data_IF_144565396775
#
_entry.id   IF_144565396775
#
_cell.length_a   1.000
_cell.length_b   1.000
_cell.length_c   1.000
_cell.angle_alpha   90.00
_cell.angle_beta   90.00
_cell.angle_gamma   90.00
#
_symmetry.space_group_name_H-M   'P 1'
#
loop_
_entity.id
_entity.type
_entity.pdbx_description
1 polymer ?
#
# COMPACT_ATOMS: atom_id res chain seq x y z
N UNK A 1 3.82 -5.71 -12.44
CA UNK A 1 2.85 -5.46 -11.55
C UNK A 1 2.83 -6.86 -10.93
N UNK A 2 2.60 -6.63 -9.97
CA UNK A 2 2.67 -8.06 -8.67
C UNK A 2 1.30 -7.95 -7.99
N UNK A 3 1.08 -9.08 -7.65
CA UNK A 3 -0.25 -9.24 -6.38
C UNK A 3 0.22 -9.22 -5.26
N UNK A 4 1.24 -9.92 -4.81
CA UNK A 4 2.01 -10.20 -3.95
C UNK A 4 3.42 -10.39 -3.74
N UNK A 5 4.17 -10.82 -2.95
CA UNK A 5 5.50 -11.09 -2.75
C UNK A 5 5.98 -12.05 -3.16
N UNK A 6 4.86 -12.92 -2.86
CA UNK A 6 5.43 -14.40 -4.10
C UNK A 6 6.14 -14.49 -5.59
N UNK A 7 5.70 -13.26 -6.00
CA UNK A 7 5.41 -13.16 -7.70
C UNK A 7 6.72 -12.26 -8.08
N UNK A 8 7.70 -11.82 -7.12
CA UNK A 8 8.85 -11.25 -7.48
C UNK A 8 9.66 -12.08 -7.87
N UNK A 9 10.43 -12.22 -8.63
CA UNK A 9 11.40 -12.82 -9.29
C UNK A 9 12.66 -12.39 -9.57
N UNK A 10 13.72 -13.54 -9.01
CA UNK A 10 15.00 -12.62 -8.65
C UNK A 10 15.94 -12.38 -10.06
N UNK A 11 15.09 -12.35 -11.43
CA UNK A 11 15.53 -12.29 -12.76
C UNK A 11 16.00 -10.83 -12.53
N UNK A 12 14.69 -9.68 -11.74
CA UNK A 12 14.33 -8.55 -11.66
C UNK A 12 15.21 -7.79 -10.73
N UNK A 13 16.04 -8.60 -9.72
CA UNK A 13 16.36 -7.74 -8.49
C UNK A 13 17.95 -7.92 -8.86
N UNK A 14 18.72 -8.60 -10.09
CA UNK A 14 20.24 -9.06 -10.38
C UNK A 14 20.76 -7.25 -10.80
N UNK A 15 21.84 -7.43 -9.32
CA UNK A 15 22.74 -5.65 -9.89
C UNK A 15 21.98 -4.71 -9.87
N UNK A 16 20.78 -4.81 -8.57
CA UNK A 16 19.85 -3.45 -8.56
C UNK A 16 20.66 -3.29 -6.92
N UNK A 17 20.76 -2.16 -6.59
CA UNK A 17 20.98 -1.69 -5.34
C UNK A 17 19.65 -0.87 -4.30
N UNK A 18 18.83 -0.45 -5.26
CA UNK A 18 17.47 0.21 -4.63
C UNK A 18 16.47 0.10 -5.51
N UNK A 19 15.63 0.01 -4.68
CA UNK A 19 13.90 -0.82 -5.43
C UNK A 19 13.11 0.16 -5.03
N UNK A 20 12.20 0.95 -5.85
CA UNK A 20 11.13 1.89 -5.45
C UNK A 20 9.42 0.54 -5.38
N UNK A 21 9.15 0.87 -4.11
CA UNK A 21 8.24 0.28 -4.30
C UNK A 21 6.61 0.66 -4.27
N UNK A 22 5.38 1.08 -4.76
CA UNK A 22 4.58 1.42 -5.10
C UNK A 22 3.44 0.75 -5.28
N UNK A 23 1.91 1.14 -4.62
CA UNK A 23 1.02 0.02 -4.77
C UNK A 23 -0.27 1.22 -5.69
N UNK A 24 -1.13 0.69 -5.72
CA UNK A 24 -2.84 1.04 -6.57
C UNK A 24 -3.16 1.62 -5.20
N UNK A 25 -3.99 2.65 -5.65
CA UNK A 25 -4.90 2.84 -4.62
C UNK A 25 -5.88 2.08 -3.99
N UNK A 26 -6.52 0.84 -4.94
CA UNK A 26 -7.09 -0.02 -4.33
C UNK A 26 -6.08 -0.89 -3.36
N UNK A 27 -4.78 -0.97 -3.60
CA UNK A 27 -4.33 -2.43 -2.64
C UNK A 27 -4.55 -1.82 -1.26
N UNK A 28 -4.74 -3.26 -0.75
CA UNK A 28 -4.39 -3.63 1.12
C UNK A 28 -3.23 -2.95 1.22
N UNK A 29 -2.99 -1.84 2.78
CA UNK A 29 -1.37 -1.77 3.05
C UNK A 29 -1.01 -3.14 3.49
N UNK A 30 -1.29 -4.19 4.11
CA UNK A 30 -0.58 -5.25 4.28
C UNK A 30 0.23 -5.98 2.94
N UNK A 31 -0.28 -5.74 2.19
CA UNK A 31 0.54 -6.05 0.77
C UNK A 31 2.10 -5.37 0.16
N UNK A 32 1.58 -4.15 0.96
CA UNK A 32 2.81 -3.36 0.51
C UNK A 32 3.63 -3.82 2.30
N UNK A 33 3.38 -3.84 3.29
CA UNK A 33 4.07 -4.40 4.31
C UNK A 33 4.67 -5.41 4.24
N UNK A 34 3.83 -6.76 3.62
CA UNK A 34 4.67 -8.01 3.40
C UNK A 34 5.93 -7.87 2.08
N UNK A 35 5.46 -7.25 1.47
CA UNK A 35 6.99 -6.62 0.40
C UNK A 35 7.80 -6.04 0.97
N UNK A 36 7.40 -4.78 1.83
CA UNK A 36 8.83 -4.53 2.65
C UNK A 36 9.42 -5.75 3.53
N UNK A 37 8.85 -6.35 3.66
CA UNK A 37 9.11 -6.89 5.12
C UNK A 37 9.94 -8.70 4.11
N UNK A 38 9.32 -9.22 3.32
CA UNK A 38 9.75 -10.07 2.10
C UNK A 38 11.79 -9.01 1.87
N UNK A 39 11.80 -8.00 1.76
CA UNK A 39 13.20 -7.37 1.27
C UNK A 39 13.98 -7.74 2.18
N UNK A 40 13.48 -6.69 3.61
CA UNK A 40 14.11 -6.78 5.14
C UNK A 40 14.46 -8.28 4.92
N UNK A 41 13.64 -9.25 5.28
CA UNK A 41 14.35 -10.70 5.41
C UNK A 41 15.89 -11.02 4.45
N UNK A 42 15.55 -10.43 3.57
CA UNK A 42 17.33 -10.83 2.44
C UNK A 42 17.95 -9.78 2.49
N UNK A 43 17.87 -9.32 4.09
CA UNK A 43 18.99 -8.39 4.54
C UNK A 43 18.71 -7.22 3.93
N UNK A 44 17.69 -6.14 3.23
CA UNK A 44 17.64 -5.01 3.36
C UNK A 44 17.47 -4.43 4.36
N UNK A 45 18.28 -3.25 4.76
CA UNK A 45 18.53 -2.80 5.97
C UNK A 45 18.31 -1.09 5.99
N UNK A 46 17.97 -0.67 4.81
CA UNK A 46 17.32 0.88 4.97
C UNK A 46 15.70 0.67 4.44
N UNK A 47 14.79 1.30 4.82
CA UNK A 47 13.90 1.41 4.25
C UNK A 47 13.15 2.85 4.36
N UNK A 48 12.78 3.73 4.02
CA UNK A 48 12.30 5.04 3.75
C UNK A 48 11.30 4.92 2.66
N UNK A 49 10.32 5.70 3.78
CA UNK A 49 9.31 6.21 3.04
C UNK A 49 9.27 7.49 2.25
N UNK A 50 8.90 7.73 0.68
CA UNK A 50 9.24 8.92 0.12
C UNK A 50 7.61 9.19 -0.51
N UNK A 51 7.61 10.68 0.55
CA UNK A 51 6.33 11.49 0.04
C UNK A 51 6.00 12.66 -1.06
N UNK A 52 5.86 12.79 -2.20
CA UNK A 52 6.33 13.49 -3.26
C UNK A 52 5.01 14.43 -2.86
N UNK A 53 3.87 14.01 -3.00
CA UNK A 53 2.79 15.16 -2.76
C UNK A 53 2.14 14.85 -1.58
N UNK A 54 1.43 15.50 -0.94
CA UNK A 54 0.20 14.54 0.37
C UNK A 54 -1.27 15.54 -0.30
N UNK A 55 -2.00 14.56 -0.39
CA UNK A 55 -3.31 14.77 -0.83
C UNK A 55 -4.22 14.33 0.44
N UNK A 56 -4.96 15.29 0.72
CA UNK A 56 -6.19 15.37 1.52
C UNK A 56 -7.92 15.44 1.12
N UNK A 57 -7.68 14.25 0.28
CA UNK A 57 -9.48 14.30 -0.14
C UNK A 57 -10.55 13.38 0.46
N UNK A 58 -11.28 14.34 0.75
CA UNK A 58 -12.51 13.90 1.52
C UNK A 58 -13.84 13.48 0.86
N UNK A 59 -14.54 11.90 0.68
CA UNK A 59 -15.36 11.54 0.26
C UNK A 59 -16.68 11.63 1.75
N UNK A 60 -17.69 12.63 0.97
CA UNK A 60 -19.01 12.52 2.26
C UNK A 60 -19.73 11.67 1.86
N UNK A 61 -20.12 10.37 2.86
CA UNK A 61 -21.35 9.68 2.22
C UNK A 61 -22.40 10.72 1.93
N UNK A 62 -23.57 9.62 0.39
CA UNK A 62 -24.74 10.56 -0.02
C UNK A 62 -25.44 11.22 1.54
N UNK A 63 -26.36 11.53 1.21
CA UNK A 63 -27.80 12.22 2.13
C UNK A 63 -28.38 10.94 2.57
N UNK A 64 -28.79 10.22 1.78
CA UNK A 64 -29.20 8.79 2.24
C UNK A 64 -28.70 7.89 2.99
N UNK A 65 -27.65 7.88 3.09
CA UNK A 65 -26.87 6.52 3.95
C UNK A 65 -26.44 7.50 5.26
N UNK A 66 -26.35 8.35 5.21
CA UNK A 66 -26.25 9.54 6.52
C UNK A 66 -27.55 8.87 7.92
N UNK A 67 -28.54 9.35 6.90
CA UNK A 67 -29.84 9.65 7.53
C UNK A 67 -29.75 8.55 7.80
N UNK A 68 -30.11 7.14 7.69
CA UNK A 68 -30.22 5.01 7.98
C UNK A 68 -28.88 5.24 8.70
N UNK A 69 -27.88 5.62 8.82
CA UNK A 69 -27.32 5.19 9.77
C UNK A 69 -27.43 5.87 11.17
N UNK A 70 -27.78 6.93 11.31
CA UNK A 70 -28.41 7.87 12.32
C UNK A 70 -29.72 6.86 12.76
N UNK A 71 -30.61 6.70 11.87
CA UNK A 71 -31.75 6.17 12.77
C UNK A 71 -31.32 4.40 13.26
N UNK A 72 -30.55 3.99 12.68
CA UNK A 72 -29.89 2.62 13.17
C UNK A 72 -29.13 2.93 14.35
N UNK A 73 -28.76 4.28 14.76
CA UNK A 73 -27.80 4.33 15.74
C UNK A 73 -28.81 5.04 17.09
N UNK A 74 -30.24 5.26 16.71
CA UNK A 74 -31.06 5.62 17.66
C UNK A 74 -31.71 4.51 18.30
#
# INVERSE_FOLDING_TARGET
LIDNESQVQEEWLEGKRVVGISSGASAPEDLVQRLVQFFRDRGTEDVSEFDVVKEDVRFMLPKTIRKALAEAQA
#
